data_IF_022899758615
#
_entry.id   IF_022899758615
#
_cell.length_a   1.000
_cell.length_b   1.000
_cell.length_c   1.000
_cell.angle_alpha   90.00
_cell.angle_beta   90.00
_cell.angle_gamma   90.00
#
_symmetry.space_group_name_H-M   'P 1'
#
loop_
_entity.id
_entity.type
_entity.pdbx_description
1 polymer ?
#
# COMPACT_ATOMS: atom_id res chain seq x y z
N UNK A 1 14.84 -12.21 -4.72
CA UNK A 1 15.11 -11.83 -6.09
C UNK A 1 13.50 -11.39 -7.06
N UNK A 2 13.10 -12.40 -7.20
CA UNK A 2 12.06 -12.43 -8.47
C UNK A 2 11.08 -11.27 -7.78
N UNK A 3 10.37 -10.71 -6.56
CA UNK A 3 9.66 -9.93 -6.23
C UNK A 3 10.20 -8.50 -6.03
N UNK A 4 11.55 -8.62 -5.82
CA UNK A 4 12.28 -7.26 -5.64
C UNK A 4 12.31 -6.57 -7.08
N UNK A 5 12.35 -7.85 -7.99
CA UNK A 5 12.53 -7.44 -9.49
C UNK A 5 11.19 -6.84 -9.70
N UNK A 6 9.93 -7.41 -9.60
CA UNK A 6 8.35 -7.02 -9.86
C UNK A 6 8.38 -5.58 -9.33
N UNK A 7 9.13 -5.68 -8.04
CA UNK A 7 8.52 -4.52 -7.70
C UNK A 7 9.01 -3.26 -8.13
N UNK A 8 10.20 -3.30 -8.59
CA UNK A 8 11.28 -2.08 -9.42
C UNK A 8 10.38 -2.03 -10.23
N UNK A 9 9.41 -2.58 -10.90
CA UNK A 9 8.77 -2.79 -12.18
C UNK A 9 7.51 -1.76 -12.60
N UNK A 10 7.14 -1.88 -11.21
CA UNK A 10 5.58 -1.45 -10.98
C UNK A 10 5.83 0.09 -10.19
N UNK A 11 4.30 0.77 -10.68
CA UNK A 11 4.28 2.07 -9.58
C UNK A 11 4.06 1.67 -8.49
N UNK A 12 4.79 2.01 -7.36
CA UNK A 12 4.28 1.25 -6.29
C UNK A 12 3.21 2.40 -5.15
N UNK A 13 3.74 3.95 -5.40
CA UNK A 13 3.30 4.85 -4.83
C UNK A 13 1.92 5.09 -5.10
N UNK A 14 1.32 4.62 -5.65
CA UNK A 14 0.07 4.60 -6.42
C UNK A 14 -0.81 3.81 -6.53
N UNK A 15 -0.11 2.46 -5.62
CA UNK A 15 -1.46 1.24 -5.28
C UNK A 15 -1.48 1.00 -4.04
N UNK A 16 -2.41 0.39 -3.66
CA UNK A 16 -2.61 -0.30 -1.76
C UNK A 16 -1.39 -0.66 -1.41
N UNK A 17 -1.38 -1.98 -2.80
CA UNK A 17 -0.11 -3.02 -2.26
C UNK A 17 1.33 -2.43 -2.46
N UNK A 18 1.29 -1.45 -3.34
CA UNK A 18 2.77 -0.80 -3.21
C UNK A 18 2.93 0.05 -2.21
N UNK A 19 2.21 1.03 -1.45
CA UNK A 19 2.06 1.71 -0.16
C UNK A 19 2.63 0.81 0.61
N UNK A 20 2.29 -0.11 1.01
CA UNK A 20 2.46 -1.18 2.11
C UNK A 20 3.33 -1.65 1.92
N UNK A 21 3.89 -2.02 0.75
CA UNK A 21 5.33 -2.31 0.02
C UNK A 21 6.39 -1.44 0.41
N UNK A 22 5.96 -0.02 0.09
CA UNK A 22 6.65 1.07 0.20
C UNK A 22 7.12 1.60 2.04
N UNK A 23 6.24 1.01 2.59
CA UNK A 23 5.70 1.50 3.88
C UNK A 23 6.72 0.73 4.65
N UNK A 24 7.27 -0.67 4.32
CA UNK A 24 8.48 -1.54 5.13
C UNK A 24 9.73 -0.93 4.70
N UNK A 25 10.01 -0.06 3.52
CA UNK A 25 11.36 0.12 3.39
C UNK A 25 12.54 0.49 4.49
N UNK A 26 13.27 0.62 4.72
CA UNK A 26 14.18 1.68 5.50
C UNK A 26 14.22 2.84 4.92
N UNK A 27 14.42 3.75 5.76
CA UNK A 27 14.51 5.20 5.36
C UNK A 27 15.43 5.21 4.04
N UNK A 28 16.53 4.51 4.04
CA UNK A 28 17.43 4.66 2.74
C UNK A 28 17.13 4.25 1.72
N UNK A 29 16.18 2.64 1.37
CA UNK A 29 15.68 1.58 0.90
C UNK A 29 14.53 2.53 -0.33
N UNK A 30 13.97 3.66 0.93
CA UNK A 30 13.09 4.68 -0.06
C UNK A 30 13.40 5.88 -0.63
N UNK A 31 14.99 6.70 0.00
CA UNK A 31 15.52 6.83 -0.86
C UNK A 31 15.56 7.02 -2.09
N UNK A 32 16.15 6.12 -1.93
CA UNK A 32 16.85 4.99 -3.62
C UNK A 32 15.60 4.98 -4.44
N UNK A 33 14.64 4.57 -4.07
CA UNK A 33 13.22 4.01 -4.78
C UNK A 33 12.78 5.87 -5.36
N UNK A 34 12.63 6.64 -4.16
CA UNK A 34 12.62 7.73 -4.67
C UNK A 34 13.14 8.73 -5.70
N UNK A 35 14.71 8.66 -5.66
CA UNK A 35 15.26 9.22 -6.69
C UNK A 35 15.70 8.53 -8.30
N UNK A 36 14.52 6.89 -8.00
CA UNK A 36 15.02 6.34 -9.33
C UNK A 36 13.51 6.20 -9.96
N UNK A 37 12.47 6.85 -9.12
CA UNK A 37 11.35 7.08 -10.03
C UNK A 37 10.79 7.93 -9.76
N UNK A 38 10.03 8.23 -11.24
CA UNK A 38 9.45 9.64 -10.97
C UNK A 38 7.84 9.21 -10.63
N UNK A 39 7.16 10.11 -10.07
CA UNK A 39 6.01 10.00 -9.42
C UNK A 39 4.98 11.19 -10.43
N UNK A 40 4.43 10.22 -11.64
CA UNK A 40 3.42 10.35 -12.62
C UNK A 40 2.35 10.98 -12.12
N UNK A 41 1.78 11.99 -12.40
CA UNK A 41 0.43 12.05 -12.15
C UNK A 41 -0.96 10.93 -13.19
N UNK A 42 -0.71 10.36 -12.82
CA UNK A 42 -2.01 9.20 -13.41
C UNK A 42 -3.35 9.96 -13.46
N UNK A 43 -3.70 10.27 -12.64
CA UNK A 43 -5.37 11.15 -12.01
C UNK A 43 -5.10 12.48 -11.48
N UNK A 44 -5.80 13.03 -11.02
CA UNK A 44 -5.79 14.32 -10.75
C UNK A 44 -5.30 13.99 -8.67
N UNK A 45 -5.81 12.76 -8.43
CA UNK A 45 -5.42 12.32 -6.74
C UNK A 45 -4.00 11.52 -6.68
N UNK A 46 -3.75 11.47 -7.38
CA UNK A 46 -2.15 11.19 -7.77
C UNK A 46 -1.09 11.68 -6.94
N UNK A 47 -0.81 10.90 -5.75
CA UNK A 47 0.78 11.71 -4.72
C UNK A 47 1.54 11.95 -5.59
N UNK A 48 2.11 13.30 -6.12
CA UNK A 48 3.03 13.34 -6.66
C UNK A 48 4.42 14.30 -5.58
N UNK A 49 4.18 14.57 -4.58
CA UNK A 49 5.04 15.00 -3.92
C UNK A 49 5.52 14.26 -2.97
N UNK A 50 6.77 14.52 -3.25
CA UNK A 50 7.64 13.26 -2.42
C UNK A 50 7.34 13.49 -0.74
N UNK A 51 6.94 14.73 -0.19
CA UNK A 51 7.31 14.41 1.20
C UNK A 51 5.30 14.42 1.71
N UNK A 52 4.48 14.75 0.84
CA UNK A 52 3.44 13.95 0.85
C UNK A 52 2.96 12.76 0.91
N UNK A 53 4.02 11.85 0.01
CA UNK A 53 3.90 10.54 0.03
C UNK A 53 4.37 10.07 1.07
N UNK A 54 6.13 10.56 1.48
CA UNK A 54 6.39 10.12 2.31
C UNK A 54 5.26 10.20 4.23
N UNK A 55 4.68 10.95 3.96
CA UNK A 55 3.40 11.16 5.07
C UNK A 55 2.74 10.22 4.84
N UNK A 56 2.12 9.94 4.14
CA UNK A 56 1.43 8.65 3.74
C UNK A 56 2.18 7.50 4.00
N UNK A 57 2.99 7.55 3.53
CA UNK A 57 3.85 5.88 4.02
C UNK A 57 3.66 5.64 5.70
N UNK A 58 4.45 7.02 6.31
CA UNK A 58 4.34 6.53 7.65
C UNK A 58 2.99 6.57 8.07
N UNK A 59 2.10 7.31 7.80
CA UNK A 59 0.77 6.87 8.42
C UNK A 59 0.38 5.20 8.08
N UNK A 60 0.76 4.82 6.43
CA UNK A 60 0.31 3.29 6.35
C UNK A 60 1.10 2.57 7.35
N UNK A 61 2.00 2.77 8.01
CA UNK A 61 3.13 1.88 9.09
C UNK A 61 2.20 1.75 9.98
N UNK A 62 2.12 3.34 10.58
CA UNK A 62 1.84 3.39 11.74
C UNK A 62 0.44 2.62 12.21
N UNK A 63 -0.98 2.96 10.91
CA UNK A 63 -2.03 2.38 11.13
C UNK A 63 -2.11 1.00 10.73
N UNK A 64 -1.49 0.61 10.10
CA UNK A 64 -1.12 -1.06 9.32
C UNK A 64 -2.19 -1.16 8.48
N UNK A 65 -2.85 -0.09 7.48
CA UNK A 65 -3.25 0.08 5.94
C UNK A 65 -2.63 1.11 5.16
N UNK A 66 -2.81 0.88 4.00
CA UNK A 66 -2.61 1.92 3.49
C UNK A 66 -4.24 1.74 2.72
N UNK A 67 -4.29 3.09 1.75
CA UNK A 67 -4.95 3.43 1.28
C UNK A 67 -4.96 4.27 -0.41
N UNK A 68 -5.46 3.56 -1.40
CA UNK A 68 -5.18 4.49 -2.51
C UNK A 68 -6.56 4.88 -2.89
N UNK A 69 -6.68 6.42 -2.81
CA UNK A 69 -8.17 6.82 -3.06
C UNK A 69 -7.90 7.52 -4.88
N UNK A 70 -8.40 6.49 -5.42
CA UNK A 70 -8.53 7.17 -6.96
C UNK A 70 -7.42 7.77 -7.73
N UNK A 71 -5.88 6.98 -6.92
CA UNK A 71 -5.03 7.65 -7.24
C UNK A 71 -4.41 7.12 -9.31
N UNK A 72 -4.66 6.09 -9.00
CA UNK A 72 -3.89 4.79 -10.19
C UNK A 72 -4.80 5.22 -11.27
N UNK A 73 -6.22 5.04 -11.07
CA UNK A 73 -7.30 5.56 -11.87
C UNK A 73 -8.82 5.79 -10.85
N UNK A 74 -9.25 6.76 -11.27
CA UNK A 74 -10.24 7.58 -11.12
C UNK A 74 -11.65 6.30 -10.53
N UNK A 75 -12.00 5.91 -11.09
CA UNK A 75 -12.87 5.08 -10.62
C UNK A 75 -12.50 3.71 -9.39
N UNK A 76 -11.45 4.18 -8.95
CA UNK A 76 -10.72 2.56 -8.32
C UNK A 76 -10.33 3.10 -7.27
N UNK A 77 -11.15 2.67 -5.85
CA UNK A 77 -10.35 2.58 -4.22
C UNK A 77 -9.65 1.44 -3.99
N UNK A 78 -8.65 1.55 -3.62
CA UNK A 78 -8.38 0.52 -2.61
C UNK A 78 -7.10 0.12 -1.45
N UNK A 79 -7.72 -0.66 -0.55
CA UNK A 79 -7.04 -0.64 0.25
C UNK A 79 -6.19 -1.64 0.83
N UNK A 80 -5.26 -1.96 1.18
CA UNK A 80 -4.40 -2.96 1.66
C UNK A 80 -3.45 -3.21 2.95
N UNK A 81 -3.49 -4.19 3.30
CA UNK A 81 -2.76 -4.40 4.62
C UNK A 81 -1.29 -5.55 4.04
N UNK A 82 -0.13 -5.90 5.40
CA UNK A 82 0.60 -6.29 5.05
C UNK A 82 0.34 -7.73 5.60
N UNK A 83 1.26 -8.73 5.07
CA UNK A 83 0.93 -10.08 6.18
C UNK A 83 2.40 -10.41 5.51
N UNK A 84 2.96 -10.46 6.79
CA UNK A 84 4.24 -11.03 7.54
C UNK A 84 4.38 -12.01 8.63
N UNK A 85 5.45 -12.97 7.98
CA UNK A 85 5.61 -14.17 8.56
C UNK A 85 6.15 -14.08 10.53
N UNK A 86 6.62 -15.12 10.68
CA UNK A 86 6.74 -15.00 12.00
C UNK A 86 8.07 -14.37 12.22
N UNK A 87 9.24 -13.98 11.59
CA UNK A 87 10.49 -13.22 11.63
C UNK A 87 10.02 -11.93 11.40
N UNK A 88 8.98 -11.51 11.35
CA UNK A 88 8.17 -10.18 10.91
C UNK A 88 8.65 -9.43 9.55
N UNK A 89 9.27 -10.49 8.28
CA UNK A 89 9.51 -10.07 7.11
C UNK A 89 7.92 -10.25 6.24
N UNK A 90 7.81 -9.29 5.72
CA UNK A 90 6.74 -8.76 4.49
C UNK A 90 6.47 -10.14 3.84
N UNK A 91 5.88 -10.36 3.42
CA UNK A 91 5.59 -12.08 3.09
C UNK A 91 4.51 -11.80 1.08
N UNK A 92 3.55 -10.61 1.93
CA UNK A 92 2.92 -10.28 0.35
C UNK A 92 1.51 -8.94 1.21
N UNK A 93 0.79 -8.66 0.83
CA UNK A 93 -0.21 -7.58 0.87
C UNK A 93 -1.38 -7.95 0.43
N UNK A 94 -2.30 -7.94 0.98
CA UNK A 94 -3.56 -8.28 0.95
C UNK A 94 -4.59 -7.03 0.51
N UNK A 95 -5.14 -7.19 -0.64
CA UNK A 95 -5.86 -5.96 -1.03
C UNK A 95 -7.57 -6.36 -1.31
N UNK A 96 -7.81 -4.72 -0.90
CA UNK A 96 -9.65 -4.74 -1.21
C UNK A 96 -9.91 -3.67 -2.11
N UNK A 97 -10.52 -4.07 -3.43
CA UNK A 97 -10.84 -3.80 -4.29
C UNK A 97 -11.89 -2.83 -4.64
N UNK A 98 -12.50 -1.86 -4.87
CA UNK A 98 -13.73 -1.25 -5.07
C UNK A 98 -13.83 -0.25 -5.87
N UNK A 99 -15.12 -0.02 -6.67
CA UNK A 99 -15.17 0.82 -7.57
C UNK A 99 -15.50 2.17 -6.51
N UNK A 100 -15.33 3.81 -6.87
CA UNK A 100 -15.34 5.08 -6.36
C UNK A 100 -17.08 4.95 -5.86
N UNK A 101 -17.68 4.55 -6.72
CA UNK A 101 -18.97 5.03 -6.73
C UNK A 101 -19.86 4.29 -5.77
N UNK A 102 -19.02 3.20 -5.49
CA UNK A 102 -19.94 2.39 -4.40
C UNK A 102 -19.19 2.21 -2.93
N UNK A 103 -18.02 2.94 -2.87
CA UNK A 103 -17.18 3.36 -1.49
C UNK A 103 -17.85 4.07 -0.64
N UNK A 104 -17.88 4.00 0.46
CA UNK A 104 -18.41 4.76 1.96
C UNK A 104 -17.27 5.16 2.57
N UNK A 105 -16.42 6.23 2.42
CA UNK A 105 -15.44 6.25 3.08
C UNK A 105 -16.09 6.04 4.85
N UNK A 106 -17.10 6.44 5.14
CA UNK A 106 -17.21 5.92 6.72
C UNK A 106 -17.29 4.20 7.06
N UNK A 107 -17.12 3.44 6.03
CA UNK A 107 -17.01 2.06 6.03
C UNK A 107 -15.61 1.48 6.09
N UNK A 108 -14.44 2.84 6.41
CA UNK A 108 -13.25 2.40 6.02
C UNK A 108 -12.79 1.78 7.20
N UNK A 109 -13.10 2.35 8.68
CA UNK A 109 -12.46 1.38 9.76
C UNK A 109 -13.01 -0.03 9.71
N UNK A 110 -14.42 -0.44 9.22
CA UNK A 110 -14.87 -1.85 9.81
C UNK A 110 -13.66 -2.45 8.21
N UNK A 111 -13.76 -2.19 6.90
CA UNK A 111 -13.20 -2.38 6.23
C UNK A 111 -11.59 -3.03 6.52
N UNK A 112 -10.88 -1.89 7.33
CA UNK A 112 -9.12 -1.96 7.16
C UNK A 112 -9.01 -2.89 8.20
N UNK A 113 -10.15 -3.07 9.52
CA UNK A 113 -10.46 -4.10 10.84
C UNK A 113 -10.31 -5.84 10.03
N UNK A 114 -11.05 -5.16 8.95
CA UNK A 114 -11.68 -6.68 8.59
C UNK A 114 -10.23 -7.59 7.68
N UNK A 115 -9.92 -6.24 6.88
CA UNK A 115 -8.31 -7.21 5.99
C UNK A 115 -7.52 -7.31 7.39
N UNK A 116 -7.20 -6.58 7.93
CA UNK A 116 -6.36 -6.97 8.88
C UNK A 116 -6.66 -8.34 9.81
N UNK A 117 -7.75 -8.68 10.01
CA UNK A 117 -7.73 -9.74 11.18
C UNK A 117 -7.50 -10.63 9.73
N UNK A 118 -8.50 -11.07 8.77
CA UNK A 118 -7.72 -11.62 7.44
C UNK A 118 -6.43 -11.79 7.37
N UNK A 119 -5.30 -10.89 7.37
CA UNK A 119 -4.57 -10.74 7.53
C UNK A 119 -3.28 -11.98 8.19
N UNK A 120 -3.63 -11.34 9.38
CA UNK A 120 -3.37 -12.08 10.49
C UNK A 120 -3.47 -13.54 10.47
N UNK A 121 -4.44 -13.98 10.19
CA UNK A 121 -5.11 -15.41 9.85
C UNK A 121 -4.31 -15.77 8.71
N UNK A 122 -3.95 -15.45 7.85
CA UNK A 122 -3.33 -15.69 6.53
C UNK A 122 -1.49 -16.03 7.44
N UNK A 123 -1.73 -15.08 7.91
CA UNK A 123 0.01 -15.06 8.82
C UNK A 123 0.32 -16.32 9.08
N UNK A 124 -0.44 -16.36 10.47
CA UNK A 124 -0.98 -17.63 10.96
C UNK A 124 -0.60 -18.95 10.72
N UNK A 125 -1.18 -19.38 9.41
CA UNK A 125 -1.46 -20.37 8.68
C UNK A 125 -0.18 -20.89 7.87
N UNK A 126 0.60 -19.41 7.28
CA UNK A 126 1.99 -19.77 6.69
C UNK A 126 3.01 -20.04 7.52
N UNK A 127 2.94 -19.63 9.04
CA UNK A 127 3.93 -20.38 10.32
C UNK A 127 3.59 -21.70 10.69
#
# INVERSE_FOLDING_TARGET
>A
RGLGDVYKRQPLYCCASGKVILSTFSPQALDEYLDSHHLTPLTEHTITNVLALRKDLALTAQRGYSIEYRENENEIISIGVPIYNSNGELLAAMTFITLASLFDMETLPEISGALIKQASKVSSALC
#
